data_IF_421105719238
#
_entry.id   IF_421105719238
#
_cell.length_a   1.000
_cell.length_b   1.000
_cell.length_c   1.000
_cell.angle_alpha   90.00
_cell.angle_beta   90.00
_cell.angle_gamma   90.00
#
_symmetry.space_group_name_H-M   'P 1'
#
loop_
_entity.id
_entity.type
_entity.pdbx_description
1 polymer ?
#
# COMPACT_ATOMS: atom_id res chain seq x y z
N UNK A 1 -18.63 -7.11 -12.01
CA UNK A 1 -18.02 -7.15 -10.58
C UNK A 1 -16.95 -6.03 -10.62
N UNK A 2 -17.33 -4.86 -10.51
CA UNK A 2 -16.55 -3.91 -10.08
C UNK A 2 -15.07 -3.97 -9.35
N UNK A 3 -14.26 -4.70 -9.97
CA UNK A 3 -12.39 -5.03 -8.81
C UNK A 3 -11.82 -3.55 -9.14
N UNK A 4 -13.04 -2.34 -9.20
CA UNK A 4 -12.16 -1.09 -8.92
C UNK A 4 -12.15 -0.64 -7.97
N UNK A 5 -13.18 -0.93 -6.65
CA UNK A 5 -13.50 -0.22 -5.88
C UNK A 5 -12.44 -0.37 -4.59
N UNK A 6 -11.59 0.14 -3.92
CA UNK A 6 -10.80 0.38 -3.09
C UNK A 6 -11.60 -0.15 -1.89
N UNK A 7 -11.28 -0.44 -1.41
CA UNK A 7 -11.54 -1.55 0.30
C UNK A 7 -12.47 -0.53 1.16
N UNK A 8 -11.52 0.73 1.06
CA UNK A 8 -11.66 1.63 1.66
C UNK A 8 -12.75 2.66 1.23
N UNK A 9 -13.81 3.14 1.90
CA UNK A 9 -14.72 4.12 1.10
C UNK A 9 -14.00 6.01 1.19
N UNK A 10 -12.93 6.29 0.79
CA UNK A 10 -12.05 7.23 0.39
C UNK A 10 -12.44 7.42 -0.32
N UNK A 11 -13.02 8.79 -0.76
CA UNK A 11 -13.38 9.03 -2.44
C UNK A 11 -12.22 9.07 -3.02
N UNK A 12 -12.20 9.33 -4.70
CA UNK A 12 -10.76 9.10 -5.19
C UNK A 12 -10.34 10.48 -5.67
N UNK A 13 -9.11 10.14 -5.41
CA UNK A 13 -8.50 11.88 -5.40
C UNK A 13 -8.61 12.05 -7.14
N UNK A 14 -8.98 13.49 -7.31
CA UNK A 14 -9.15 14.16 -8.54
C UNK A 14 -7.75 13.75 -9.35
N UNK A 15 -7.83 13.44 -10.91
CA UNK A 15 -6.15 13.39 -11.07
C UNK A 15 -5.47 14.49 -11.11
N UNK A 16 -5.85 15.54 -11.06
CA UNK A 16 -4.99 16.86 -11.08
C UNK A 16 -4.38 17.13 -9.39
N UNK A 17 -4.77 16.12 -8.70
CA UNK A 17 -3.78 16.00 -7.21
C UNK A 17 -2.86 15.07 -7.59
N UNK A 18 -1.47 15.95 -6.96
CA UNK A 18 0.21 15.70 -7.17
C UNK A 18 -0.33 13.69 -6.42
N UNK A 19 -1.50 13.58 -5.76
CA UNK A 19 -0.97 12.30 -4.73
C UNK A 19 -2.12 11.01 -5.45
N UNK A 20 -2.95 11.59 -6.89
CA UNK A 20 -3.12 10.86 -7.48
C UNK A 20 -2.95 9.47 -7.82
N UNK A 21 -3.67 8.57 -7.83
CA UNK A 21 -2.64 6.91 -8.23
C UNK A 21 -3.75 6.08 -7.94
N UNK A 22 -3.43 5.18 -8.55
CA UNK A 22 -4.47 3.77 -8.66
C UNK A 22 -3.64 2.56 -8.53
N UNK A 23 -3.93 1.61 -7.66
CA UNK A 23 -3.63 0.31 -7.64
C UNK A 23 -4.73 -0.78 -7.57
N UNK A 24 -3.93 -1.76 -7.78
CA UNK A 24 -4.37 -3.63 -8.15
C UNK A 24 -3.20 -4.35 -7.34
N UNK A 25 -4.32 -5.43 -6.95
CA UNK A 25 -3.42 -6.48 -6.73
C UNK A 25 -4.13 -7.84 -7.06
N UNK A 26 -3.38 -8.81 -7.35
CA UNK A 26 -4.09 -10.08 -7.92
C UNK A 26 -4.57 -10.88 -6.76
N UNK A 27 -5.83 -11.47 -6.39
CA UNK A 27 -5.89 -12.05 -5.09
C UNK A 27 -4.87 -13.01 -4.70
N UNK A 28 -4.82 -13.20 -3.52
CA UNK A 28 -4.25 -14.92 -2.80
C UNK A 28 -4.08 -16.17 -3.31
N UNK A 29 -5.78 -16.23 -3.45
CA UNK A 29 -6.12 -17.84 -4.51
C UNK A 29 -5.60 -18.63 -3.56
N UNK A 30 -5.81 -19.15 -2.60
CA UNK A 30 -4.67 -20.37 -2.37
C UNK A 30 -3.29 -20.08 -2.24
N UNK A 31 -2.82 -19.00 -2.95
CA UNK A 31 -1.10 -18.67 -3.16
C UNK A 31 -0.46 -18.53 -2.22
N UNK A 32 0.94 -18.58 -1.70
CA UNK A 32 2.06 -17.45 -0.91
C UNK A 32 2.45 -16.61 -1.61
N UNK A 33 2.48 -15.91 -2.10
CA UNK A 33 3.24 -14.99 -3.10
C UNK A 33 1.48 -14.16 -4.24
N UNK A 34 2.03 -12.68 -4.40
CA UNK A 34 1.23 -12.25 -5.04
C UNK A 34 1.60 -11.38 -5.14
N UNK A 35 1.20 -10.06 -6.60
CA UNK A 35 2.10 -9.03 -7.11
C UNK A 35 1.25 -7.51 -6.85
N UNK A 36 1.40 -6.79 -6.14
CA UNK A 36 0.75 -5.37 -6.32
C UNK A 36 1.26 -4.77 -7.84
N UNK A 37 0.54 -3.86 -8.29
CA UNK A 37 0.62 -2.85 -9.24
C UNK A 37 0.16 -1.77 -8.72
N UNK A 38 0.87 -0.47 -9.20
CA UNK A 38 0.56 0.75 -9.04
C UNK A 38 1.06 1.70 -9.96
N UNK A 39 -0.28 2.29 -10.18
CA UNK A 39 -0.03 3.55 -11.45
C UNK A 39 -0.33 4.77 -10.97
N UNK A 40 0.78 6.18 -11.58
CA UNK A 40 0.11 7.64 -11.26
C UNK A 40 0.78 8.33 -12.01
N UNK A 41 0.44 9.43 -12.25
CA UNK A 41 1.50 10.34 -13.20
C UNK A 41 2.06 10.95 -12.34
N UNK A 42 2.45 11.33 -10.94
CA UNK A 42 3.34 11.76 -10.68
C UNK A 42 4.37 10.98 -9.33
N UNK A 43 5.18 11.21 -8.87
CA UNK A 43 5.70 10.02 -8.14
C UNK A 43 5.34 10.07 -6.64
N UNK A 44 4.81 11.06 -5.83
CA UNK A 44 3.85 10.83 -4.74
C UNK A 44 2.43 10.15 -4.84
N UNK A 45 2.07 10.40 -5.68
CA UNK A 45 1.01 9.44 -6.33
C UNK A 45 1.01 7.54 -6.61
N UNK A 46 2.51 7.46 -6.79
CA UNK A 46 3.08 6.86 -7.17
C UNK A 46 3.13 5.67 -5.65
N UNK A 47 4.05 6.31 -4.61
CA UNK A 47 4.13 5.86 -3.52
C UNK A 47 2.92 5.70 -2.71
N UNK A 48 1.91 6.54 -2.31
CA UNK A 48 1.03 6.44 -2.31
C UNK A 48 0.24 5.09 -2.63
N UNK A 49 -0.09 5.06 -4.19
CA UNK A 49 -0.82 3.40 -4.26
C UNK A 49 -0.29 2.51 -4.60
N UNK A 50 1.17 2.57 -4.42
CA UNK A 50 2.44 1.05 -4.12
C UNK A 50 1.57 0.58 -2.69
N UNK A 51 2.41 1.58 -1.44
CA UNK A 51 1.90 1.69 -0.49
C UNK A 51 0.42 0.95 0.14
N UNK A 52 -0.54 2.05 -0.20
CA UNK A 52 -2.01 1.11 0.00
C UNK A 52 -1.93 0.05 -0.79
N UNK A 53 -1.64 -0.28 -1.79
CA UNK A 53 -1.58 -2.04 -2.20
C UNK A 53 -0.96 -2.95 -1.48
N UNK A 54 -0.06 -2.30 -1.19
CA UNK A 54 0.44 -3.24 -0.23
C UNK A 54 0.12 -3.51 1.01
N UNK A 55 -0.88 -2.67 1.74
CA UNK A 55 -1.64 -2.70 2.61
C UNK A 55 -2.72 -3.34 2.53
N UNK A 56 -3.36 -3.06 1.08
CA UNK A 56 -4.28 -3.71 0.63
C UNK A 56 -4.43 -5.52 1.00
N UNK A 57 -3.11 -6.29 0.46
CA UNK A 57 -3.15 -7.49 0.15
C UNK A 57 -2.62 -8.24 1.82
N UNK A 58 -2.08 -7.23 2.54
CA UNK A 58 -1.67 -7.85 3.76
C UNK A 58 -3.38 -7.73 4.79
N UNK A 59 -4.47 -6.45 5.03
CA UNK A 59 -5.30 -7.17 5.10
C UNK A 59 -5.99 -8.27 4.32
N UNK A 60 -6.01 -8.23 3.45
CA UNK A 60 -6.59 -9.16 2.60
C UNK A 60 -5.91 -10.70 2.90
N UNK A 61 -5.44 -10.77 3.62
CA UNK A 61 -4.94 -12.23 3.97
C UNK A 61 -5.51 -13.12 5.38
N UNK A 62 -6.11 -11.66 5.97
CA UNK A 62 -7.17 -11.88 7.66
C UNK A 62 -8.08 -12.65 7.14
N UNK A 63 -8.75 -13.17 7.63
CA UNK A 63 -9.88 -13.73 7.91
C UNK A 63 -10.96 -12.44 7.94
N UNK A 64 -12.30 -12.50 7.27
CA UNK A 64 -12.92 -11.45 7.28
C UNK A 64 -13.39 -11.10 8.79
N UNK A 65 -13.19 -9.64 9.43
CA UNK A 65 -13.82 -9.90 10.28
C UNK A 65 -15.51 -8.89 10.40
N UNK A 66 -16.08 -9.48 10.53
CA UNK A 66 -17.54 -9.44 11.11
C UNK A 66 -18.20 -7.76 11.00
N UNK A 67 -18.98 -7.02 9.75
CA UNK A 67 -19.41 -5.59 9.98
C UNK A 67 -19.19 -5.23 11.23
N UNK A 68 -20.20 -5.62 12.32
CA UNK A 68 -20.35 -4.93 12.96
C UNK A 68 -18.72 -4.35 14.16
N UNK A 69 -17.96 -5.00 13.88
CA UNK A 69 -16.57 -4.65 14.71
C UNK A 69 -16.51 -2.98 13.72
N UNK A 70 -16.97 -2.61 13.19
CA UNK A 70 -16.64 -1.48 12.40
C UNK A 70 -17.03 -0.07 12.35
N UNK A 71 -17.94 0.26 13.78
CA UNK A 71 -17.85 1.73 14.48
C UNK A 71 -16.47 1.98 15.38
N UNK A 72 -16.11 3.11 14.44
CA UNK A 72 -15.53 3.80 15.13
C UNK A 72 -15.02 4.89 15.80
N UNK A 73 -15.06 5.07 16.92
CA UNK A 73 -15.18 6.10 18.01
C UNK A 73 -14.10 6.66 17.72
N UNK A 74 -12.71 6.43 18.19
CA UNK A 74 -11.57 7.01 17.83
C UNK A 74 -10.78 6.16 17.17
N UNK A 75 -10.37 7.36 16.54
CA UNK A 75 -9.16 7.13 15.33
C UNK A 75 -7.83 7.05 15.66
N UNK A 76 -7.27 5.48 15.15
CA UNK A 76 -6.07 5.27 16.17
C UNK A 76 -4.64 5.36 14.91
N UNK A 77 -3.89 6.63 14.90
CA UNK A 77 -2.84 7.26 14.38
C UNK A 77 -1.47 6.63 14.54
N UNK A 78 -0.42 5.74 13.96
CA UNK A 78 0.57 5.50 13.90
C UNK A 78 1.58 5.90 13.30
N UNK A 79 2.51 6.87 13.46
CA UNK A 79 3.19 7.69 12.37
C UNK A 79 4.42 6.61 11.40
N UNK A 80 4.71 6.67 10.59
CA UNK A 80 5.15 6.29 9.18
C UNK A 80 6.27 6.88 9.17
N UNK A 81 7.80 6.13 8.63
CA UNK A 81 8.55 7.36 7.32
C UNK A 81 9.18 6.67 6.89
N UNK A 82 9.76 7.09 5.73
CA UNK A 82 10.54 6.25 4.82
C UNK A 82 11.66 7.31 3.71
N UNK A 83 12.65 6.45 3.92
CA UNK A 83 13.50 6.98 3.18
C UNK A 83 14.00 6.60 2.08
N UNK A 84 14.62 6.78 0.63
CA UNK A 84 15.90 6.07 -0.30
C UNK A 84 16.24 7.06 -1.11
N UNK A 85 17.29 6.16 -1.88
CA UNK A 85 17.90 6.87 -2.77
C UNK A 85 17.10 7.22 -4.04
N UNK A 86 16.25 6.23 -4.32
CA UNK A 86 14.97 6.12 -5.34
C UNK A 86 13.94 5.84 -5.24
N UNK A 87 12.75 6.24 -6.22
CA UNK A 87 11.54 5.69 -5.50
C UNK A 87 11.13 4.61 -5.31
N UNK A 88 11.84 3.83 -5.87
CA UNK A 88 11.45 2.12 -5.57
C UNK A 88 12.24 1.74 -4.40
N UNK A 89 13.11 2.03 -3.84
CA UNK A 89 13.71 2.41 -2.53
C UNK A 89 12.68 2.82 -1.51
N UNK A 90 11.86 3.99 -1.53
CA UNK A 90 11.55 4.73 -0.56
C UNK A 90 9.91 3.97 -0.67
N UNK A 91 9.72 3.47 -1.62
CA UNK A 91 8.01 2.13 -1.90
C UNK A 91 8.94 1.21 -0.54
N UNK A 92 10.10 0.77 -0.94
CA UNK A 92 9.99 -0.38 -0.17
C UNK A 92 10.20 -0.20 1.39
N UNK A 93 10.66 0.90 1.83
CA UNK A 93 10.76 1.40 3.05
C UNK A 93 9.84 1.65 3.90
N UNK A 94 8.80 2.40 3.16
CA UNK A 94 7.62 2.37 3.74
C UNK A 94 6.58 1.09 3.44
N UNK A 95 6.86 0.62 2.41
CA UNK A 95 5.59 -0.45 2.64
C UNK A 95 6.61 -1.35 4.22
N UNK A 96 7.82 -2.08 4.50
CA UNK A 96 8.28 -2.27 5.11
C UNK A 96 7.71 -2.04 6.56
N UNK A 97 7.70 -0.51 6.32
CA UNK A 97 7.55 0.15 7.67
C UNK A 97 5.64 -0.52 8.12
N UNK A 98 4.88 0.17 7.21
CA UNK A 98 3.84 -0.49 7.30
C UNK A 98 3.45 -2.01 7.54
N UNK A 99 3.79 -2.42 7.04
CA UNK A 99 3.95 -4.17 7.55
C UNK A 99 4.14 -4.47 8.81
N UNK A 100 5.79 -3.43 9.34
CA UNK A 100 5.99 -3.39 10.97
C UNK A 100 4.80 -3.17 11.35
N UNK A 101 4.33 -2.22 11.17
CA UNK A 101 3.03 -1.47 12.13
C UNK A 101 1.73 -2.71 11.78
N UNK A 102 1.52 -3.42 11.37
CA UNK A 102 0.43 -3.81 10.75
C UNK A 102 0.68 -5.26 11.67
N UNK A 103 2.04 -5.48 12.24
CA UNK A 103 2.37 -6.92 12.84
C UNK A 103 1.93 -6.52 14.36
N UNK A 104 2.60 -5.67 14.40
CA UNK A 104 2.29 -5.35 15.76
C UNK A 104 0.87 -4.65 16.78
N UNK A 105 0.21 -4.16 15.60
CA UNK A 105 -1.07 -3.80 15.82
C UNK A 105 -2.39 -4.59 15.49
N UNK A 106 -1.97 -5.03 14.32
CA UNK A 106 -2.98 -6.08 13.77
C UNK A 106 -3.80 -6.11 12.66
N UNK A 107 -5.09 -6.06 12.55
CA UNK A 107 -5.73 -5.54 11.19
C UNK A 107 -6.78 -4.40 11.67
N UNK A 108 -6.44 -4.01 12.78
CA UNK A 108 -7.11 -2.74 13.23
C UNK A 108 -6.86 -1.46 12.83
N UNK A 109 -5.48 -1.56 12.03
CA UNK A 109 -5.16 -0.51 10.84
C UNK A 109 -5.40 -0.76 9.86
N UNK A 110 -6.23 0.11 9.38
CA UNK A 110 -6.82 -0.32 7.59
C UNK A 110 -6.80 0.87 6.73
N UNK A 111 -6.09 2.11 7.17
CA UNK A 111 -5.84 2.88 6.29
C UNK A 111 -4.75 3.45 6.39
N UNK A 112 -4.32 4.11 5.15
CA UNK A 112 -2.78 4.68 4.91
C UNK A 112 -3.03 6.55 4.25
N UNK A 113 -2.34 7.39 5.10
CA UNK A 113 -2.18 8.73 4.72
C UNK A 113 -1.09 9.05 4.64
N UNK A 114 -0.66 9.53 3.61
CA UNK A 114 0.77 10.76 3.37
C UNK A 114 0.33 11.75 4.11
N UNK A 115 1.41 12.33 4.54
CA UNK A 115 1.61 14.08 4.56
C UNK A 115 2.27 14.64 3.49
N UNK A 116 3.70 14.33 3.77
CA UNK A 116 4.79 14.46 2.71
C UNK A 116 5.43 14.00 2.18
N UNK A 117 6.39 14.27 1.52
CA UNK A 117 7.44 13.61 0.46
C UNK A 117 8.07 14.76 0.04
N UNK A 118 9.08 14.90 0.36
CA UNK A 118 10.32 15.62 -0.77
C UNK A 118 11.79 14.69 -1.04
N UNK A 119 12.17 15.47 -1.99
CA UNK A 119 13.98 15.28 -2.68
C UNK A 119 14.74 15.56 -1.45
N UNK A 120 15.51 14.73 -1.15
CA UNK A 120 16.46 15.43 -0.17
C UNK A 120 17.75 16.33 -0.71
N UNK A 121 18.43 16.77 -0.09
CA UNK A 121 19.63 17.82 -0.58
C UNK A 121 20.65 16.79 -1.27
N UNK A 122 20.75 15.63 -0.97
CA UNK A 122 21.67 14.78 -1.60
C UNK A 122 21.10 13.75 -2.95
N UNK A 123 19.87 14.23 -3.24
CA UNK A 123 18.70 13.38 -4.51
C UNK A 123 18.36 12.35 -4.11
N UNK A 124 18.66 12.00 -2.94
CA UNK A 124 16.96 10.90 -2.47
C UNK A 124 15.62 11.19 -2.17
N UNK A 125 15.30 10.59 -1.40
CA UNK A 125 13.45 11.23 -1.15
C UNK A 125 13.19 10.43 0.44
N UNK A 126 12.06 11.49 0.71
CA UNK A 126 11.98 10.83 2.56
C UNK A 126 10.35 11.29 2.14
N UNK A 127 9.34 10.09 3.07
CA UNK A 127 7.86 10.53 2.75
C UNK A 127 7.58 10.32 4.31
N UNK A 128 6.47 10.68 4.79
CA UNK A 128 6.01 10.77 5.91
C UNK A 128 4.08 10.53 6.26
N UNK A 129 3.50 9.65 7.26
CA UNK A 129 2.51 10.12 7.58
C UNK A 129 2.16 9.06 8.35
N UNK A 130 1.10 8.59 8.11
CA UNK A 130 0.36 7.69 9.41
C UNK A 130 -0.22 6.55 8.70
N UNK A 131 -0.65 5.28 9.33
CA UNK A 131 -1.35 4.59 8.98
C UNK A 131 -2.10 4.19 10.33
N UNK A 132 -3.62 4.30 9.99
CA UNK A 132 -4.88 4.85 10.71
C UNK A 132 -5.79 3.88 11.00
N UNK A 133 -6.61 3.72 11.94
CA UNK A 133 -7.75 2.80 11.91
C UNK A 133 -8.10 2.80 13.51
N UNK A 134 -8.33 1.62 13.55
CA UNK A 134 -8.63 1.35 15.01
C UNK A 134 -7.31 1.27 15.92
N UNK A 135 -7.96 1.00 17.44
CA UNK A 135 -6.87 0.46 18.33
C UNK A 135 -6.91 -1.07 18.04
N UNK A 136 -6.11 -1.52 18.30
CA UNK A 136 -5.21 -2.81 18.05
C UNK A 136 -6.17 -3.92 17.32
N UNK A 137 -5.98 -4.18 16.65
CA UNK A 137 -6.89 -5.50 16.50
C UNK A 137 -6.38 -6.95 16.39
N UNK A 138 -6.82 -8.29 15.49
CA UNK A 138 -6.99 -9.49 15.18
C UNK A 138 -5.38 -9.31 14.59
N UNK A 139 -4.52 -10.19 14.82
CA UNK A 139 -2.59 -10.75 14.33
C UNK A 139 -3.33 -11.29 12.73
N UNK A 140 -2.57 -10.78 12.14
CA UNK A 140 -2.81 -10.85 10.20
C UNK A 140 -1.68 -11.84 10.53
N UNK A 141 -1.47 -12.55 9.40
CA UNK A 141 -0.38 -13.67 9.02
C UNK A 141 0.85 -12.42 8.75
N UNK A 142 1.41 -12.87 8.64
CA UNK A 142 3.35 -12.37 8.15
C UNK A 142 2.93 -12.09 7.05
N UNK A 143 3.69 -10.76 6.22
CA UNK A 143 3.54 -10.37 4.89
C UNK A 143 4.85 -9.51 4.71
N UNK A 144 5.42 -10.13 3.55
CA UNK A 144 6.57 -9.46 3.61
C UNK A 144 7.02 -9.20 1.65
N UNK A 145 7.95 -8.32 1.48
CA UNK A 145 8.32 -7.81 0.17
C UNK A 145 9.25 -8.93 -0.43
N UNK A 146 9.31 -9.35 -1.59
CA UNK A 146 10.09 -10.02 -2.26
C UNK A 146 10.83 -9.41 -2.97
N UNK A 147 12.05 -9.42 -2.99
CA UNK A 147 13.17 -8.35 -3.96
C UNK A 147 12.47 -6.28 -3.73
N UNK A 148 13.29 -5.57 -5.01
CA UNK A 148 13.50 -4.74 -4.81
C UNK A 148 11.55 -4.21 -6.08
N UNK A 149 10.87 -3.03 -5.56
CA UNK A 149 10.13 -2.64 -6.39
C UNK A 149 10.69 -2.33 -7.29
N UNK A 150 9.61 -2.88 -8.87
CA UNK A 150 10.49 -2.37 -10.21
C UNK A 150 9.41 -1.27 -10.54
N UNK A 151 10.09 0.09 -10.73
CA UNK A 151 9.37 1.00 -11.00
C UNK A 151 10.19 1.64 -12.86
N UNK A 152 8.77 1.73 -13.67
CA UNK A 152 9.05 2.41 -14.91
C UNK A 152 8.07 3.40 -15.36
N UNK A 153 8.63 3.77 -16.12
CA UNK A 153 7.87 5.01 -17.14
C UNK A 153 6.98 4.16 -18.32
N UNK A 154 5.96 4.50 -18.19
CA UNK A 154 5.38 3.87 -19.37
C UNK A 154 4.71 4.96 -20.39
N UNK A 155 4.73 4.36 -21.49
CA UNK A 155 4.91 5.42 -22.87
C UNK A 155 3.20 5.52 -23.12
N UNK A 156 2.63 6.98 -22.95
CA UNK A 156 1.51 6.88 -23.27
C UNK A 156 0.81 6.01 -24.62
N UNK A 157 -0.24 5.63 -23.61
CA UNK A 157 -1.50 4.59 -24.64
C UNK A 157 -1.72 5.41 -26.12
N UNK A 158 -2.49 4.32 -26.51
CA UNK A 158 -2.99 5.18 -27.92
C UNK A 158 -4.30 5.90 -27.59
N UNK A 159 -4.67 6.06 -26.50
CA UNK A 159 -5.68 6.57 -25.58
C UNK A 159 -5.48 8.02 -25.39
N UNK A 160 -4.73 8.19 -25.40
CA UNK A 160 -3.81 10.00 -25.32
C UNK A 160 -3.60 10.28 -23.99
N UNK A 161 -3.50 9.43 -23.03
CA UNK A 161 -3.04 9.85 -21.67
C UNK A 161 -1.77 10.05 -21.75
N UNK A 162 -0.90 11.13 -20.89
CA UNK A 162 0.46 11.36 -20.44
C UNK A 162 0.80 9.83 -20.42
N UNK A 163 2.31 10.66 -20.16
CA UNK A 163 3.28 9.18 -19.36
C UNK A 163 2.71 8.96 -18.15
N UNK A 164 3.00 7.28 -17.75
CA UNK A 164 2.43 6.87 -16.33
C UNK A 164 3.21 6.45 -15.77
N UNK A 165 3.74 6.62 -14.89
CA UNK A 165 4.70 6.16 -13.72
C UNK A 165 3.93 4.68 -13.54
N UNK A 166 4.81 3.44 -13.51
CA UNK A 166 3.92 2.35 -13.06
C UNK A 166 4.90 1.76 -11.67
N UNK A 167 4.45 1.03 -10.98
CA UNK A 167 5.49 0.39 -10.12
C UNK A 167 4.79 -1.49 -9.99
N UNK A 168 5.42 -2.15 -9.87
CA UNK A 168 5.22 -3.67 -9.54
C UNK A 168 6.22 -4.37 -8.66
N UNK A 169 5.42 -4.75 -7.22
CA UNK A 169 5.74 -5.18 -5.89
C UNK A 169 5.49 -6.74 -6.00
N UNK A 170 6.28 -7.62 -5.51
CA UNK A 170 5.75 -8.87 -5.32
C UNK A 170 5.73 -9.29 -3.71
N UNK A 171 4.90 -9.66 -3.10
CA UNK A 171 4.44 -9.60 -1.54
C UNK A 171 4.52 -11.16 -1.51
N UNK A 172 5.17 -11.69 -0.79
CA UNK A 172 4.53 -12.81 -0.07
C UNK A 172 3.63 -12.92 1.35
N UNK A 173 2.87 -14.25 1.93
CA UNK A 173 2.99 -14.37 3.06
C UNK A 173 3.31 -15.33 3.39
N UNK A 174 3.52 -15.55 4.98
CA UNK A 174 3.06 -17.31 5.49
C UNK A 174 2.47 -18.20 5.11
N UNK A 175 2.36 -18.98 4.55
CA UNK A 175 2.00 -20.18 4.08
C UNK A 175 1.23 -20.56 5.20
N UNK A 176 -0.22 -20.75 5.56
CA UNK A 176 -0.79 -21.34 6.40
C UNK A 176 -0.52 -23.20 6.59
N UNK A 177 0.76 -22.95 6.65
CA UNK A 177 1.00 -24.60 7.06
C UNK A 177 0.22 -25.55 8.14
N UNK A 178 -1.16 -26.18 7.36
CA UNK A 178 -1.94 -26.70 8.38
C UNK A 178 -1.53 -27.01 9.43
N UNK A 179 -1.80 -26.89 10.43
CA UNK A 179 -0.92 -27.47 11.64
C UNK A 179 -1.60 -29.19 11.07
N UNK A 180 -0.11 -29.54 11.62
CA UNK A 180 -0.91 -31.18 11.82
C UNK A 180 -0.91 -31.65 13.13
#
# INVERSE_FOLDING_TARGET
>A
MDRDTPPHDEPPLERDNPWWGRYWADPWAGRTETMVTGLADEPQGLVLAAVRGVLSVALASREVASPEEAALDDAHAVPIHGTGGEISELIADLAEEVLDRLAIHGSGLDHLRLDGMLETDTGGYSAWGYVVGRADGPAIPVVQLVGVPVVEMRSPDDAGEGPLLSVRIRVTREGAHGSR
#
